data_IF_911546106657
#
_entry.id   IF_911546106657
#
_cell.length_a   1.000
_cell.length_b   1.000
_cell.length_c   1.000
_cell.angle_alpha   90.00
_cell.angle_beta   90.00
_cell.angle_gamma   90.00
#
_symmetry.space_group_name_H-M   'P 1'
#
loop_
_entity.id
_entity.type
_entity.pdbx_description
1 polymer ?
#
# COMPACT_ATOMS: atom_id res chain seq x y z
N UNK A 1 12.13 -7.17 -6.61
CA UNK A 1 10.96 -7.77 -6.25
C UNK A 1 9.96 -6.29 -6.55
N UNK A 2 8.97 -6.32 -7.23
CA UNK A 2 8.25 -5.43 -7.37
C UNK A 2 6.35 -5.71 -6.69
N UNK A 3 6.16 -5.29 -6.29
CA UNK A 3 4.55 -5.19 -5.64
C UNK A 3 3.83 -4.27 -5.88
N UNK A 4 2.93 -4.77 -5.86
CA UNK A 4 1.32 -3.74 -6.74
C UNK A 4 0.49 -4.07 -5.46
N UNK A 5 0.47 -2.84 -5.19
CA UNK A 5 -0.55 -2.24 -3.78
C UNK A 5 -1.34 -1.21 -4.48
N UNK A 6 -2.50 -0.89 -3.61
CA UNK A 6 -3.45 0.43 -4.16
C UNK A 6 -3.46 1.74 -2.67
N UNK A 7 -3.59 2.01 -3.40
CA UNK A 7 -4.29 3.27 -2.48
C UNK A 7 -5.42 3.60 -1.44
N UNK A 8 -6.07 2.23 -1.00
CA UNK A 8 -6.78 2.04 0.22
C UNK A 8 -6.24 1.40 1.10
N UNK A 9 -4.50 1.54 1.17
CA UNK A 9 -4.20 1.35 2.54
C UNK A 9 -4.68 2.64 3.15
N UNK A 10 -4.83 3.74 3.05
CA UNK A 10 -5.05 5.17 3.24
C UNK A 10 -7.05 4.92 3.93
N UNK A 11 -7.16 5.83 4.33
CA UNK A 11 -8.69 6.48 5.18
C UNK A 11 -9.03 7.08 4.11
N UNK A 12 -8.58 8.26 3.78
CA UNK A 12 -8.92 9.07 2.47
C UNK A 12 -9.18 10.72 2.94
N UNK A 13 -8.87 10.52 4.39
CA UNK A 13 -9.45 11.86 5.26
C UNK A 13 -8.63 13.04 4.79
N UNK A 14 -7.37 12.58 4.81
CA UNK A 14 -6.47 14.28 4.83
C UNK A 14 -5.33 13.48 3.65
N UNK A 15 -5.95 13.66 2.25
CA UNK A 15 -5.11 13.58 1.11
C UNK A 15 -5.10 14.48 0.37
N UNK A 16 -3.93 15.33 -0.14
CA UNK A 16 -2.88 13.64 -0.92
C UNK A 16 -2.00 13.23 -0.23
N UNK A 17 -2.05 11.95 -0.07
CA UNK A 17 -1.31 11.16 0.48
C UNK A 17 0.71 10.79 -0.11
N UNK A 18 1.13 11.19 0.49
CA UNK A 18 2.71 10.60 -0.34
C UNK A 18 3.21 9.29 0.62
N UNK A 19 4.06 8.60 0.12
CA UNK A 19 4.39 7.67 0.26
C UNK A 19 4.85 7.20 1.42
N UNK A 20 5.38 8.33 2.77
CA UNK A 20 5.78 8.65 3.69
C UNK A 20 4.11 8.39 4.74
N UNK A 21 3.06 8.91 4.09
CA UNK A 21 2.02 8.70 4.80
C UNK A 21 2.30 7.43 5.48
N UNK A 22 1.39 7.99 7.03
CA UNK A 22 1.20 6.90 7.98
C UNK A 22 -0.25 5.66 7.27
N UNK A 23 -0.38 4.75 6.42
CA UNK A 23 -1.46 3.67 6.31
C UNK A 23 -2.76 3.40 7.48
N UNK A 24 -3.42 3.55 6.69
CA UNK A 24 -4.74 3.83 7.79
C UNK A 24 -6.11 2.83 6.94
N UNK A 25 -6.11 1.52 7.01
CA UNK A 25 -6.77 0.34 5.58
C UNK A 25 -8.07 0.91 6.47
N UNK A 26 -9.35 1.22 6.08
CA UNK A 26 -10.59 1.13 6.02
C UNK A 26 -11.59 -0.50 6.26
N UNK A 27 -10.73 -0.90 5.08
CA UNK A 27 -11.21 -2.04 4.88
C UNK A 27 -10.44 -3.56 4.88
N UNK A 28 -11.40 -4.85 4.38
CA UNK A 28 -10.37 -6.06 4.75
C UNK A 28 -8.96 -6.13 3.91
N UNK A 29 -9.62 -5.51 2.40
CA UNK A 29 -8.66 -5.52 1.22
C UNK A 29 -7.40 -4.70 1.32
N UNK A 30 -7.66 -3.14 1.82
CA UNK A 30 -6.62 -2.48 2.48
C UNK A 30 -5.79 -3.08 3.00
N UNK A 31 -6.14 -3.74 4.42
CA UNK A 31 -5.13 -4.56 5.54
C UNK A 31 -4.24 -5.07 4.81
N UNK A 32 -5.50 -6.59 4.04
CA UNK A 32 -4.51 -7.38 3.44
C UNK A 32 -3.01 -6.99 2.44
N UNK A 33 -3.07 -5.79 2.09
CA UNK A 33 -2.29 -4.88 1.07
C UNK A 33 -1.37 -4.67 1.96
N UNK A 34 -1.64 -4.13 2.69
CA UNK A 34 -0.41 -3.08 3.67
C UNK A 34 -0.09 -4.23 4.74
N UNK A 35 -0.21 -5.28 5.02
CA UNK A 35 0.71 -6.57 5.62
C UNK A 35 1.65 -7.43 4.46
N UNK A 36 1.14 -7.02 4.08
CA UNK A 36 2.07 -7.77 1.99
C UNK A 36 3.12 -6.74 2.21
N UNK A 37 2.76 -5.76 2.30
CA UNK A 37 4.05 -4.86 2.43
C UNK A 37 5.14 -4.58 3.72
N UNK A 38 4.45 -4.98 4.75
CA UNK A 38 4.91 -4.93 5.72
C UNK A 38 5.97 -5.80 5.58
N UNK A 39 5.34 -7.28 5.05
CA UNK A 39 6.06 -8.64 4.42
C UNK A 39 7.11 -8.42 4.39
N UNK A 40 7.38 -7.62 2.91
CA UNK A 40 8.16 -7.34 2.10
C UNK A 40 9.14 -6.49 2.71
N UNK A 41 8.91 -5.67 3.39
CA UNK A 41 9.71 -4.05 4.21
C UNK A 41 10.56 -5.26 5.33
N UNK A 42 10.16 -6.51 5.63
CA UNK A 42 10.57 -7.10 6.57
C UNK A 42 11.56 -8.23 6.26
N UNK A 43 11.89 -7.96 5.03
CA UNK A 43 12.82 -9.25 4.15
C UNK A 43 13.86 -8.29 3.71
N UNK A 44 14.75 -9.13 3.55
CA UNK A 44 16.36 -8.29 2.74
C UNK A 44 16.71 -8.60 1.33
N UNK A 45 15.28 -8.57 0.71
CA UNK A 45 15.20 -8.54 -0.61
C UNK A 45 15.03 -7.19 -1.20
N UNK A 46 16.10 -7.00 -2.47
CA UNK A 46 15.53 -5.40 -2.72
C UNK A 46 14.37 -5.62 -3.24
N UNK A 47 13.22 -4.29 -2.90
CA UNK A 47 11.82 -4.57 -3.15
C UNK A 47 11.30 -2.78 -4.12
N UNK A 48 10.45 -3.17 -4.47
CA UNK A 48 9.58 -1.73 -4.74
C UNK A 48 8.20 -1.83 -4.95
N UNK A 49 7.56 -0.84 -4.20
CA UNK A 49 6.19 -0.93 -3.80
C UNK A 49 5.58 0.25 -4.71
N UNK A 50 4.81 -0.18 -5.82
CA UNK A 50 3.99 0.56 -6.67
C UNK A 50 2.17 0.50 -5.88
N UNK A 51 2.04 1.53 -5.53
CA UNK A 51 0.38 2.00 -4.96
C UNK A 51 -0.22 2.81 -5.98
N UNK A 52 -1.27 1.90 -7.28
CA UNK A 52 -2.30 2.25 -8.03
C UNK A 52 -3.24 2.46 -7.37
N UNK A 53 -3.68 3.74 -7.86
CA UNK A 53 -5.46 3.93 -8.20
C UNK A 53 -6.05 3.25 -9.09
N UNK A 54 -7.31 2.68 -8.92
CA UNK A 54 -8.27 2.39 -9.26
C UNK A 54 -8.16 2.00 -10.95
N UNK A 55 -7.39 0.84 -10.91
CA UNK A 55 -6.91 0.13 -12.67
C UNK A 55 -7.91 -0.05 -13.49
N UNK A 56 -8.28 0.04 -14.23
CA UNK A 56 -9.25 0.05 -15.44
C UNK A 56 -8.48 -0.43 -17.02
N UNK A 57 -9.19 -0.99 -18.28
CA UNK A 57 -8.59 -1.75 -18.92
C UNK A 57 -9.42 -2.47 -19.65
#
# INVERSE_FOLDING_TARGET
MIHISTDFIFDGENGPYSEDDKPNPLSYYGLSKLKSEQLLQAHSVSWTILRTIIVFG
#
